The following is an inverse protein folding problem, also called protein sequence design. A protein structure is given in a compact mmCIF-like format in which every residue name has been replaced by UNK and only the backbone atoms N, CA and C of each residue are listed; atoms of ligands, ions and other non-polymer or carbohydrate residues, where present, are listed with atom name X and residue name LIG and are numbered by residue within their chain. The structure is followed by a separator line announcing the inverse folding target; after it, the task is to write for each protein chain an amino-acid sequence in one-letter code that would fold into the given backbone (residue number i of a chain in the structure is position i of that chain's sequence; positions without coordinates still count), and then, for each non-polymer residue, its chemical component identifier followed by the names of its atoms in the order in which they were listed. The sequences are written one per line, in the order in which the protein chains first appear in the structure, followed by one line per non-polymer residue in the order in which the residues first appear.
data_IF_974501290411
#
_entry.id   IF_974501290411
#
_cell.length_a   1.000
_cell.length_b   1.000
_cell.length_c   1.000
_cell.angle_alpha   90.00
_cell.angle_beta   90.00
_cell.angle_gamma   90.00
#
_symmetry.space_group_name_H-M   'P 1'
#
loop_
_entity.id
_entity.type
_entity.pdbx_description
1 polymer ?
#
# COMPACT_ATOMS: atom_id res chain seq x y z
N UNK A 1 -25.02 3.78 -0.76
CA UNK A 1 -25.72 2.27 -1.71
C UNK A 1 -24.52 0.97 -1.42
N UNK A 2 -24.80 -0.22 -1.69
CA UNK A 2 -24.51 -1.41 -1.21
C UNK A 2 -23.67 -1.36 -2.44
N UNK A 3 -22.22 -1.60 -1.57
CA UNK A 3 -21.15 -2.31 -2.29
C UNK A 3 -21.55 -2.85 -3.66
N UNK A 4 -20.97 -2.81 -4.95
CA UNK A 4 -21.15 -3.75 -5.76
C UNK A 4 -20.13 -4.79 -6.05
N UNK A 5 -20.42 -5.93 -5.08
CA UNK A 5 -19.47 -7.28 -6.04
C UNK A 5 -19.56 -7.67 -6.87
N UNK A 6 -18.64 -8.48 -7.85
CA UNK A 6 -17.92 -8.71 -9.00
C UNK A 6 -17.80 -10.47 -8.97
N UNK A 7 -19.39 -10.91 -9.28
CA UNK A 7 -18.63 -12.54 -9.15
C UNK A 7 -17.10 -12.86 -10.02
N UNK A 8 -16.89 -14.40 -9.75
CA UNK A 8 -15.55 -14.89 -10.31
C UNK A 8 -15.87 -14.96 -11.83
N UNK A 9 -16.74 -14.72 -12.48
CA UNK A 9 -17.14 -15.46 -13.75
C UNK A 9 -17.21 -14.02 -14.31
N UNK A 10 -17.56 -12.95 -13.50
CA UNK A 10 -17.51 -11.36 -14.00
C UNK A 10 -15.76 -11.28 -14.64
N UNK A 11 -15.16 -11.54 -12.98
CA UNK A 11 -13.67 -11.06 -13.27
C UNK A 11 -12.86 -11.39 -13.78
N UNK A 12 -13.09 -13.14 -14.51
CA UNK A 12 -12.59 -13.98 -15.39
C UNK A 12 -13.18 -13.50 -17.06
N UNK A 13 -14.18 -12.87 -17.18
CA UNK A 13 -14.81 -12.75 -18.52
C UNK A 13 -14.03 -10.63 -18.64
N UNK A 14 -14.04 -10.02 -17.62
CA UNK A 14 -12.96 -9.13 -17.82
C UNK A 14 -11.76 -8.79 -17.84
N UNK A 15 -11.20 -10.38 -17.99
CA UNK A 15 -9.66 -10.60 -17.40
C UNK A 15 -9.20 -9.85 -16.99
N UNK A 16 -9.68 -9.55 -15.59
CA UNK A 16 -9.04 -8.22 -14.39
C UNK A 16 -7.24 -9.41 -14.27
N UNK A 17 -6.45 -8.82 -14.41
CA UNK A 17 -5.09 -9.28 -13.62
C UNK A 17 -5.18 -10.00 -12.18
N UNK A 18 -5.48 -9.41 -11.15
CA UNK A 18 -5.94 -10.31 -10.32
C UNK A 18 -6.33 -11.69 -10.09
N UNK A 19 -7.29 -11.68 -11.38
CA UNK A 19 -7.91 -13.46 -11.61
C UNK A 19 -7.72 -13.83 -12.46
N UNK A 20 -6.87 -13.12 -13.49
CA UNK A 20 -6.06 -14.33 -14.59
C UNK A 20 -4.76 -14.12 -14.89
N UNK A 21 -4.01 -13.59 -14.05
CA UNK A 21 -2.40 -13.12 -14.35
C UNK A 21 -1.61 -14.14 -13.58
N UNK A 22 -2.06 -15.17 -12.54
CA UNK A 22 -1.53 -16.27 -11.99
C UNK A 22 -2.76 -17.85 -12.30
N UNK A 23 -2.54 -18.70 -12.74
CA UNK A 23 -3.14 -20.08 -12.60
C UNK A 23 -2.23 -21.18 -12.15
N UNK A 24 -2.78 -22.69 -11.77
CA UNK A 24 -2.09 -23.45 -11.62
C UNK A 24 -1.24 -24.20 -13.01
N UNK A 25 -0.49 -24.37 -12.59
CA UNK A 25 0.36 -25.42 -13.78
C UNK A 25 -0.14 -26.03 -14.66
N UNK A 26 -1.70 -26.88 -14.48
CA UNK A 26 -2.11 -27.61 -15.45
C UNK A 26 -3.40 -26.53 -16.21
N UNK A 27 -2.81 -24.84 -16.02
CA UNK A 27 -3.70 -24.36 -16.62
C UNK A 27 -5.04 -24.09 -15.84
N UNK A 28 -5.21 -24.51 -14.87
CA UNK A 28 -6.72 -24.32 -14.19
C UNK A 28 -6.36 -22.92 -13.22
N UNK A 29 -8.63 -22.19 -13.47
CA UNK A 29 -8.11 -20.75 -12.89
C UNK A 29 -7.81 -20.83 -11.56
N UNK A 30 -7.38 -19.83 -10.93
CA UNK A 30 -7.30 -19.50 -8.76
C UNK A 30 -7.83 -18.81 -8.54
N UNK A 31 -8.27 -18.83 -7.37
CA UNK A 31 -8.88 -17.43 -6.57
C UNK A 31 -7.44 -16.51 -6.28
N UNK A 32 -7.73 -15.41 -7.22
CA UNK A 32 -7.26 -14.08 -7.32
C UNK A 32 -6.83 -13.44 -5.82
N UNK A 33 -5.62 -13.67 -4.82
CA UNK A 33 -5.73 -13.13 -3.56
C UNK A 33 -3.69 -12.47 -3.79
N UNK A 34 -3.33 -12.24 -5.00
CA UNK A 34 -2.21 -11.54 -4.99
C UNK A 34 -1.78 -9.90 -5.10
N UNK A 35 -2.73 -9.73 -6.29
CA UNK A 35 -2.90 -7.72 -6.48
C UNK A 35 -3.33 -7.04 -5.81
N UNK A 36 -2.90 -6.11 -5.42
CA UNK A 36 -3.67 -4.89 -4.19
C UNK A 36 -4.53 -4.21 -5.24
N UNK A 37 -5.56 -4.57 -5.69
CA UNK A 37 -7.02 -4.63 -6.53
C UNK A 37 -8.42 -4.89 -5.55
N UNK A 38 -9.17 -4.38 -5.69
CA UNK A 38 -10.44 -4.85 -5.19
C UNK A 38 -11.90 -5.46 -6.32
N UNK A 39 -12.71 -6.21 -5.75
CA UNK A 39 -13.65 -7.11 -6.81
C UNK A 39 -15.24 -6.49 -6.81
N UNK A 40 -14.77 -5.12 -6.24
CA UNK A 40 -16.28 -4.38 -5.79
C UNK A 40 -16.37 -2.69 -7.05
N UNK A 41 -15.47 -2.77 -7.83
CA UNK A 41 -15.82 -1.94 -8.75
C UNK A 41 -15.10 -0.51 -8.02
N UNK A 42 -15.75 0.79 -8.24
CA UNK A 42 -15.36 2.04 -7.30
C UNK A 42 -16.98 2.41 -7.33
N UNK A 43 -16.06 3.86 -6.65
CA UNK A 43 -17.64 4.99 -6.40
C UNK A 43 -18.58 4.85 -7.52
N UNK A 44 -19.45 5.33 -7.50
CA UNK A 44 -21.01 5.36 -8.55
C UNK A 44 -20.38 7.13 -8.73
N UNK A 45 -19.77 8.00 -8.24
CA UNK A 45 -19.68 9.11 -8.53
C UNK A 45 -18.42 9.30 -9.05
N UNK A 46 -17.18 8.45 -8.76
CA UNK A 46 -16.14 8.54 -9.40
C UNK A 46 -16.33 7.74 -10.47
N UNK A 47 -17.28 6.69 -10.83
CA UNK A 47 -17.30 6.17 -12.01
C UNK A 47 -18.14 7.13 -13.01
N UNK A 48 -19.10 7.74 -12.58
CA UNK A 48 -19.76 8.71 -13.35
C UNK A 48 -18.75 9.69 -13.67
N UNK A 49 -17.95 10.92 -12.87
CA UNK A 49 -16.82 11.88 -13.33
C UNK A 49 -16.36 11.35 -14.57
N UNK A 50 -15.33 10.12 -14.23
CA UNK A 50 -14.64 9.53 -15.43
C UNK A 50 -15.23 9.02 -16.46
N UNK A 51 -16.58 8.99 -16.44
CA UNK A 51 -17.52 8.73 -17.99
C UNK A 51 -17.97 10.08 -18.60
N UNK A 52 -18.24 10.44 -17.95
CA UNK A 52 -18.54 12.51 -18.15
C UNK A 52 -17.20 12.95 -18.77
N UNK A 53 -15.99 13.09 -18.17
CA UNK A 53 -14.82 13.22 -19.12
C UNK A 53 -14.58 12.85 -20.51
N UNK A 54 -14.93 11.51 -20.56
CA UNK A 54 -14.82 10.99 -22.02
C UNK A 54 -16.14 11.83 -22.40
N UNK A 55 -17.23 11.77 -22.33
CA UNK A 55 -18.24 12.15 -23.05
C UNK A 55 -18.02 13.51 -23.60
N UNK A 56 -17.32 14.40 -22.73
CA UNK A 56 -17.29 15.74 -22.77
C UNK A 56 -16.02 15.95 -23.53
N UNK A 57 -15.20 15.02 -24.04
CA UNK A 57 -14.03 15.42 -24.82
C UNK A 57 -12.90 15.28 -24.38
N UNK A 58 -12.82 15.29 -22.66
CA UNK A 58 -11.65 15.90 -22.09
C UNK A 58 -10.26 15.08 -22.51
N UNK A 59 -10.35 13.91 -23.59
CA UNK A 59 -8.90 13.55 -23.55
C UNK A 59 -8.07 13.81 -24.54
N UNK A 60 -7.76 14.80 -24.23
CA UNK A 60 -6.50 15.33 -24.62
C UNK A 60 -5.41 15.94 -23.67
N UNK A 61 -4.12 16.78 -23.49
CA UNK A 61 -3.50 16.92 -22.61
C UNK A 61 -4.16 17.83 -21.66
N UNK A 62 -3.11 17.70 -20.43
CA UNK A 62 -4.18 17.67 -18.96
C UNK A 62 -4.15 19.33 -19.12
N UNK A 63 -5.65 20.13 -18.56
CA UNK A 63 -5.44 21.52 -18.97
C UNK A 63 -5.11 21.76 -17.50
N UNK A 64 -4.54 23.52 -17.70
CA UNK A 64 -4.20 24.17 -16.67
C UNK A 64 -4.52 24.25 -15.07
N UNK A 65 -5.89 23.77 -15.23
CA UNK A 65 -7.03 23.87 -13.82
C UNK A 65 -7.07 22.73 -12.71
N UNK A 66 -6.41 21.63 -13.86
CA UNK A 66 -6.63 20.04 -13.02
C UNK A 66 -5.58 19.83 -12.32
N UNK A 67 -4.37 20.47 -12.43
CA UNK A 67 -3.35 19.75 -11.24
C UNK A 67 -3.55 21.08 -10.06
N UNK A 68 -4.10 22.19 -10.15
CA UNK A 68 -4.54 22.99 -8.96
C UNK A 68 -5.53 22.72 -8.25
N UNK A 69 -7.04 21.81 -8.92
CA UNK A 69 -7.75 21.83 -8.28
C UNK A 69 -7.75 20.17 -7.49
N UNK A 70 -6.96 19.25 -8.19
CA UNK A 70 -6.37 18.26 -6.99
C UNK A 70 -5.82 18.54 -6.06
N UNK A 71 -4.96 19.59 -6.43
CA UNK A 71 -3.91 19.91 -4.70
C UNK A 71 -4.60 20.59 -3.65
N UNK A 72 -5.98 21.53 -4.39
CA UNK A 72 -6.82 21.78 -3.23
C UNK A 72 -8.14 21.00 -2.69
N UNK A 73 -8.32 19.51 -3.32
CA UNK A 73 -9.25 18.61 -3.22
C UNK A 73 -8.83 17.71 -1.87
N UNK A 74 -7.30 16.95 -2.29
CA UNK A 74 -5.89 17.04 -1.71
C UNK A 74 -6.05 17.30 -0.30
N UNK A 75 -5.77 19.04 -0.12
CA UNK A 75 -5.68 19.62 1.03
C UNK A 75 -6.89 19.23 1.72
N UNK A 76 -7.86 19.32 1.09
CA UNK A 76 -9.42 19.30 1.82
C UNK A 76 -9.82 17.83 2.54
N UNK A 77 -8.97 17.00 1.44
CA UNK A 77 -9.42 15.33 1.91
C UNK A 77 -8.02 15.35 3.03
N UNK A 78 -7.13 15.52 3.63
CA UNK A 78 -6.32 15.71 4.39
C UNK A 78 -6.79 16.31 5.77
N UNK A 79 -7.45 17.30 5.24
CA UNK A 79 -7.67 18.24 6.49
C UNK A 79 -8.78 17.56 7.50
N UNK A 80 -9.97 16.89 6.27
CA UNK A 80 -11.19 16.36 6.99
C UNK A 80 -11.14 15.15 7.37
N UNK A 81 -10.15 14.32 6.96
CA UNK A 81 -10.27 12.44 7.11
C UNK A 81 -9.00 12.54 8.34
N UNK A 82 -7.80 13.19 8.01
CA UNK A 82 -6.53 12.68 8.80
C UNK A 82 -6.27 14.10 9.95
N UNK A 83 -7.12 15.44 9.64
CA UNK A 83 -6.93 16.61 10.75
C UNK A 83 -5.47 16.65 10.07
N UNK A 84 -4.90 17.07 8.93
CA UNK A 84 -3.88 17.59 8.65
C UNK A 84 -3.96 18.48 7.48
N UNK A 85 -3.64 19.81 8.44
CA UNK A 85 -4.15 20.95 7.44
C UNK A 85 -2.68 21.80 6.60
N UNK A 86 -3.06 21.46 5.23
CA UNK A 86 -2.06 21.55 4.15
C UNK A 86 -2.60 22.76 3.21
N UNK A 87 -1.05 23.66 2.87
CA UNK A 87 -2.08 24.47 1.74
C UNK A 87 -1.65 23.65 0.72
N UNK A 88 -2.85 23.96 -0.95
CA UNK A 88 -2.81 23.14 -1.75
C UNK A 88 -1.23 23.69 -2.53
N UNK A 89 -0.55 24.42 -2.29
CA UNK A 89 0.79 24.59 -2.64
C UNK A 89 2.08 23.77 -2.62
N UNK A 90 1.36 23.10 -1.42
CA UNK A 90 2.48 21.46 -0.95
C UNK A 90 1.87 20.27 -1.86
N UNK A 91 1.12 20.69 -2.28
CA UNK A 91 0.73 19.05 -3.56
C UNK A 91 1.23 19.21 -4.75
N UNK A 92 2.14 17.97 -4.94
CA UNK A 92 2.57 17.90 -6.47
C UNK A 92 1.35 16.60 -7.22
N UNK A 93 0.93 17.13 -8.59
CA UNK A 93 0.50 15.85 -9.46
C UNK A 93 1.77 15.00 -9.59
N UNK A 94 1.69 13.61 -9.60
CA UNK A 94 2.31 12.97 -10.01
C UNK A 94 1.77 11.76 -10.93
N UNK A 95 2.14 10.79 -11.74
CA UNK A 95 1.72 9.55 -12.80
C UNK A 95 0.91 8.04 -11.26
N UNK A 96 2.24 8.20 -10.41
CA UNK A 96 2.14 7.06 -9.11
C UNK A 96 3.27 7.29 -8.13
N UNK A 97 3.23 6.24 -6.88
CA UNK A 97 3.85 6.90 -6.38
C UNK A 97 5.77 5.98 -6.63
N UNK A 98 5.38 5.40 -7.20
CA UNK A 98 6.81 4.61 -7.55
C UNK A 98 7.91 5.34 -8.67
N UNK A 99 7.11 6.20 -9.10
CA UNK A 99 8.31 7.03 -10.05
C UNK A 99 8.22 8.42 -9.13
N UNK A 100 7.50 8.40 -7.76
CA UNK A 100 7.70 9.70 -7.32
C UNK A 100 9.30 9.32 -6.16
N UNK A 101 8.60 7.95 -5.74
CA UNK A 101 9.79 7.29 -5.02
C UNK A 101 11.53 7.53 -6.06
N UNK A 102 11.37 7.22 -7.32
CA UNK A 102 12.64 6.78 -8.03
C UNK A 102 13.24 8.71 -8.07
N UNK A 103 12.03 9.61 -8.19
CA UNK A 103 12.67 10.97 -8.24
C UNK A 103 13.12 11.31 -6.91
N UNK A 104 12.37 10.88 -5.82
CA UNK A 104 13.36 10.96 -4.66
C UNK A 104 15.00 10.41 -4.38
N UNK A 105 15.07 9.48 -4.76
CA UNK A 105 15.97 8.72 -4.77
C UNK A 105 17.17 9.29 -5.78
N UNK A 106 17.02 9.89 -7.03
CA UNK A 106 17.67 10.21 -8.55
C UNK A 106 17.96 11.97 -8.24
N UNK A 107 17.09 12.71 -7.52
CA UNK A 107 16.94 14.07 -7.23
C UNK A 107 17.46 14.64 -5.84
N UNK A 108 16.66 13.71 -4.98
CA UNK A 108 16.95 14.49 -3.47
C UNK A 108 17.83 14.19 -2.76
N UNK A 109 18.19 12.47 -3.13
CA UNK A 109 19.34 11.96 -2.14
C UNK A 109 20.90 12.17 -2.62
N UNK A 110 21.75 12.16 -1.46
CA UNK A 110 23.34 11.54 -2.24
C UNK A 110 23.65 10.50 -3.01
N UNK A 111 23.86 11.13 -4.29
CA UNK A 111 24.22 9.94 -4.96
C UNK A 111 25.17 8.50 -4.35
N UNK A 112 24.68 7.16 -4.37
CA UNK A 112 24.96 6.19 -3.89
C UNK A 112 24.50 5.96 -2.49
N UNK A 113 24.08 6.74 -2.05
CA UNK A 113 23.75 6.19 -0.31
C UNK A 113 22.82 5.37 -0.08
N UNK A 114 22.95 4.38 1.00
CA UNK A 114 22.19 3.50 1.10
C UNK A 114 20.79 3.86 1.08
N UNK A 115 19.62 2.83 0.94
CA UNK A 115 17.96 2.76 1.03
C UNK A 115 17.65 2.09 2.11
N UNK A 116 17.36 2.33 3.60
CA UNK A 116 16.66 1.70 4.37
C UNK A 116 15.42 1.12 4.43
N UNK A 117 15.09 0.22 3.83
CA UNK A 117 14.13 -0.88 3.85
C UNK A 117 13.35 -1.50 4.95
N UNK A 118 12.24 -1.23 5.89
CA UNK A 118 12.10 -1.97 7.02
C UNK A 118 11.27 -3.42 6.18
N UNK A 119 11.10 -4.41 6.29
CA UNK A 119 10.92 -5.73 6.41
C UNK A 119 10.16 -6.09 6.54
N UNK A 120 9.16 -7.19 6.10
CA UNK A 120 8.40 -7.59 5.67
C UNK A 120 8.04 -5.92 4.19
N UNK A 121 8.41 -6.04 3.36
CA UNK A 121 8.36 -4.60 2.41
C UNK A 121 7.42 -5.00 0.91
N UNK A 122 7.14 -3.99 0.52
CA UNK A 122 6.19 -4.31 -1.33
C UNK A 122 7.32 -4.15 -2.17
N UNK A 123 7.13 -5.85 -3.37
CA UNK A 123 8.53 -5.38 -3.70
C UNK A 123 9.41 -4.86 -4.11
N UNK A 124 8.92 -3.56 -5.05
CA UNK A 124 9.52 -2.45 -5.72
C UNK A 124 10.09 -1.85 -4.45
N UNK A 125 10.25 -1.57 -3.49
CA UNK A 125 10.87 -1.09 -2.38
C UNK A 125 11.75 -1.49 -2.28
N UNK A 126 12.19 -3.52 -2.57
CA UNK A 126 13.69 -3.58 -2.61
C UNK A 126 14.77 -4.05 -3.82
N UNK A 127 13.57 -3.74 -5.11
CA UNK A 127 14.94 -3.29 -6.50
C UNK A 127 14.73 -2.39 -6.79
N UNK A 128 14.20 -1.03 -6.69
CA UNK A 128 14.16 0.10 -7.04
C UNK A 128 15.10 0.72 -6.96
N UNK A 129 15.41 0.53 -5.54
CA UNK A 129 16.57 1.36 -5.18
C UNK A 129 18.08 1.14 -5.85
N UNK A 130 18.31 -0.43 -5.78
CA UNK A 130 19.45 -0.64 -6.64
C UNK A 130 19.15 -0.76 -7.99
N UNK A 131 18.37 -0.19 -8.82
CA UNK A 131 18.49 -0.15 -10.09
C UNK A 131 18.46 1.64 -10.42
N UNK A 132 18.41 2.02 -9.54
CA UNK A 132 18.51 3.81 -9.57
C UNK A 132 20.00 3.87 -9.25
N UNK A 133 20.80 3.03 -8.70
CA UNK A 133 22.19 3.12 -8.34
C UNK A 133 22.50 3.16 -6.45
N UNK A 134 21.08 2.87 -5.60
CA UNK A 134 21.54 2.86 -3.81
C UNK A 134 21.16 1.46 -3.85
N UNK A 135 22.66 1.05 -3.09
CA UNK A 135 22.62 -0.34 -2.18
C UNK A 135 21.38 0.02 -1.38
N UNK A 136 20.88 -1.45 -1.18
CA UNK A 136 19.40 -1.51 0.09
C UNK A 136 20.12 -2.12 1.54
N UNK A 137 19.53 -1.77 2.36
CA UNK A 137 19.74 -2.00 3.57
C UNK A 137 18.46 -2.74 4.01
N UNK A 138 17.87 -3.85 4.28
CA UNK A 138 16.91 -4.55 5.02
C UNK A 138 17.05 -4.88 6.29
N UNK A 139 16.03 -4.07 6.62
CA UNK A 139 15.86 -4.05 8.19
C UNK A 139 14.80 -4.81 8.90
N UNK A 140 14.82 -6.02 9.07
CA UNK A 140 13.95 -6.87 9.86
C UNK A 140 13.45 -7.10 11.02
N UNK A 141 11.73 -6.56 10.44
CA UNK A 141 10.96 -5.69 11.75
C UNK A 141 10.88 -7.18 12.60
N UNK A 142 10.60 -6.26 13.64
CA UNK A 142 10.19 -7.06 15.19
C UNK A 142 8.73 -7.70 15.04
N UNK A 143 8.68 -8.90 15.31
CA UNK A 143 7.31 -9.83 15.80
C UNK A 143 7.48 -10.52 16.80
N UNK A 144 6.11 -10.92 16.84
CA UNK A 144 5.64 -11.81 17.71
C UNK A 144 6.55 -11.18 19.25
N UNK A 145 6.83 -11.59 20.52
CA UNK A 145 7.61 -11.51 21.79
C UNK A 145 8.35 -10.05 21.79
N UNK A 146 9.13 -9.85 20.03
CA UNK A 146 10.12 -9.04 20.13
C UNK A 146 9.17 -7.38 19.59
N UNK A 147 7.76 -7.60 18.96
CA UNK A 147 6.85 -6.34 18.88
C UNK A 147 5.97 -6.15 20.15
N UNK A 148 6.07 -6.73 21.02
CA UNK A 148 4.43 -6.74 22.16
C UNK A 148 3.39 -7.17 21.76
N UNK A 149 2.88 -6.05 22.45
CA UNK A 149 1.13 -6.67 21.21
C UNK A 149 0.44 -5.32 20.69
N UNK A 150 1.81 -5.26 19.47
CA UNK A 150 1.57 -4.30 18.22
C UNK A 150 1.65 -5.44 17.47
N UNK A 151 2.06 -6.95 17.83
CA UNK A 151 2.45 -8.06 16.77
C UNK A 151 3.55 -7.80 15.66
N UNK A 152 3.35 -6.54 14.89
CA UNK A 152 4.33 -5.94 13.75
C UNK A 152 5.54 -5.13 14.65
N UNK A 153 6.41 -4.41 14.69
CA UNK A 153 7.31 -2.98 14.82
C UNK A 153 8.62 -3.01 14.27
N UNK A 154 8.39 -1.54 14.12
CA UNK A 154 10.01 -1.14 13.09
C UNK A 154 11.18 -1.61 14.07
N UNK A 155 12.15 -1.77 13.70
CA UNK A 155 13.38 -1.83 14.31
C UNK A 155 14.46 -1.13 14.34
N UNK A 156 14.16 -0.19 15.68
CA UNK A 156 14.88 1.07 15.26
C UNK A 156 16.09 1.13 15.57
N UNK A 157 16.67 0.05 16.48
CA UNK A 157 18.04 0.09 16.14
C UNK A 157 18.53 -0.69 15.22
N UNK A 158 18.24 -1.74 14.30
CA UNK A 158 18.68 -1.52 12.51
C UNK A 158 18.12 -0.14 11.93
N UNK A 159 17.34 0.08 12.24
CA UNK A 159 17.07 1.88 11.40
C UNK A 159 18.35 2.43 11.50
N UNK A 160 18.42 2.50 13.03
CA UNK A 160 19.77 3.73 13.39
C UNK A 160 21.43 2.77 13.00
N UNK A 161 21.48 1.90 12.98
CA UNK A 161 22.38 1.12 12.40
C UNK A 161 22.60 1.58 11.18
N UNK A 162 21.92 1.41 10.02
CA UNK A 162 21.48 1.66 8.56
C UNK A 162 21.85 3.34 8.58
N UNK A 163 21.56 4.22 9.20
CA UNK A 163 21.90 5.34 9.35
C UNK A 163 23.32 5.76 9.74
N UNK A 164 23.88 4.69 10.80
CA UNK A 164 25.13 5.23 10.96
C UNK A 164 26.28 5.12 9.92
N UNK A 165 25.64 3.65 8.85
CA UNK A 165 26.32 3.38 8.18
C UNK A 165 25.98 4.33 6.62
N UNK A 166 25.88 5.40 6.73
CA UNK A 166 25.64 6.40 5.63
C UNK A 166 24.21 6.28 4.75
N UNK A 167 23.23 5.38 5.05
CA UNK A 167 22.24 5.34 4.69
C UNK A 167 21.22 6.67 4.48
N UNK A 168 20.89 7.31 3.24
CA UNK A 168 20.12 8.81 3.03
C UNK A 168 19.09 8.99 2.54
N UNK A 169 18.10 7.38 2.79
CA UNK A 169 16.95 7.48 2.75
C UNK A 169 16.12 6.50 3.43
N UNK A 170 15.37 6.26 4.25
CA UNK A 170 14.47 5.29 5.05
C UNK A 170 12.91 5.48 4.13
N UNK A 171 12.94 4.24 3.63
CA UNK A 171 11.01 4.20 3.23
C UNK A 171 10.20 3.37 4.21
N UNK A 172 9.14 4.30 4.60
CA UNK A 172 8.02 4.00 5.46
C UNK A 172 7.18 4.31 4.59
N UNK A 173 6.08 2.75 4.79
CA UNK A 173 4.94 2.28 4.59
C UNK A 173 3.75 2.77 5.37
N UNK A 174 2.68 3.43 5.36
CA UNK A 174 2.02 3.58 6.51
C UNK A 174 0.83 4.07 6.29
N UNK A 175 -0.53 3.03 5.90
CA UNK A 175 -0.45 1.77 6.74
C UNK A 175 0.10 0.63 5.78
N UNK A 176 1.10 0.10 6.79
CA UNK A 176 1.95 -1.49 6.35
C UNK A 176 1.57 -2.09 5.31
N UNK A 177 2.13 -2.23 3.95
CA UNK A 177 1.95 -3.10 3.48
C UNK A 177 3.21 -4.20 3.23
N UNK A 178 3.01 -5.78 3.69
CA UNK A 178 2.29 -6.75 3.56
C UNK A 178 1.11 -6.79 4.95
N UNK A 179 2.04 -5.59 6.26
CA UNK A 179 1.55 -6.21 7.54
C UNK A 179 0.52 -5.97 7.97
N UNK A 180 -0.28 -4.98 7.33
CA UNK A 180 -1.68 -4.17 7.39
C UNK A 180 -1.46 -3.09 8.99
N UNK A 181 0.00 -3.30 9.17
CA UNK A 181 -0.23 -2.25 10.36
C UNK A 181 -0.14 -0.90 10.09
N UNK A 182 -1.28 -0.07 11.16
CA UNK A 182 -0.97 0.99 11.47
C UNK A 182 0.00 1.90 12.59
N UNK A 183 0.58 2.31 12.04
CA UNK A 183 1.96 2.73 13.06
C UNK A 183 0.94 4.07 14.25
N UNK A 184 1.85 4.02 15.48
CA UNK A 184 1.06 4.90 16.25
C UNK A 184 2.01 6.17 16.45
N UNK A 185 1.21 7.04 17.29
CA UNK A 185 2.02 8.81 17.14
C UNK A 185 3.31 8.26 17.75
N UNK A 186 3.93 7.51 18.69
CA UNK A 186 5.16 6.95 19.97
C UNK A 186 6.24 6.47 18.72
N UNK A 187 5.57 5.32 17.93
CA UNK A 187 6.09 4.83 16.79
C UNK A 187 6.84 5.51 15.90
N UNK A 188 5.75 6.57 15.36
CA UNK A 188 6.06 7.58 13.99
C UNK A 188 7.49 8.60 14.48
N UNK A 189 6.97 9.48 15.86
CA UNK A 189 7.71 10.02 16.72
C UNK A 189 8.97 9.88 17.01
N UNK A 190 9.30 8.12 17.34
CA UNK A 190 10.40 7.65 17.86
C UNK A 190 11.38 7.28 16.48
N UNK A 191 11.03 7.18 15.85
CA UNK A 191 11.37 7.45 13.57
C UNK A 191 11.81 8.69 13.74
N UNK A 192 11.10 9.85 13.57
CA UNK A 192 11.58 11.05 13.17
C UNK A 192 12.44 11.60 14.25
N UNK A 193 12.80 11.02 15.57
CA UNK A 193 13.38 12.07 16.43
C UNK A 193 14.76 11.32 15.97
N UNK A 194 14.87 9.49 15.45
CA UNK A 194 16.04 9.25 15.42
C UNK A 194 16.51 9.57 13.94
N UNK A 195 15.47 9.59 12.96
CA UNK A 195 16.30 10.25 11.43
C UNK A 195 16.35 11.92 11.27
N UNK A 196 16.06 12.43 12.38
CA UNK A 196 16.50 14.03 12.44
C UNK A 196 17.78 14.17 12.74
N UNK A 197 18.51 13.36 13.49
CA UNK A 197 19.64 12.78 13.90
C UNK A 197 20.83 13.28 12.73
N UNK A 198 20.23 12.86 11.64
CA UNK A 198 21.52 12.45 10.28
C UNK A 198 20.64 13.42 9.03
N UNK A 199 21.72 13.57 8.00
CA UNK A 199 22.06 13.43 6.62
C UNK A 199 21.00 12.65 5.66
N UNK A 200 19.32 12.36 6.36
CA UNK A 200 18.86 11.04 5.74
C UNK A 200 17.43 11.93 5.29
N UNK A 201 16.49 11.39 4.26
CA UNK A 201 14.68 11.77 4.27
C UNK A 201 14.40 10.22 4.55
N UNK A 202 12.79 10.42 4.26
CA UNK A 202 11.59 10.13 4.61
C UNK A 202 11.00 10.09 3.63
N UNK A 203 11.09 8.83 2.63
CA UNK A 203 9.80 8.08 1.60
C UNK A 203 8.53 7.75 2.52
N UNK A 204 7.33 8.53 2.78
CA UNK A 204 6.48 7.95 3.22
C UNK A 204 5.48 7.57 2.25
N UNK A 205 5.55 6.05 2.23
CA UNK A 205 4.10 5.77 1.30
C UNK A 205 2.82 5.73 2.42
N UNK A 206 1.90 6.76 2.22
CA UNK A 206 0.81 6.85 2.74
C UNK A 206 0.08 6.30 1.73
N UNK A 207 -0.19 5.49 0.53
CA UNK A 207 -1.23 5.20 -0.54
C UNK A 207 -2.46 4.21 0.50
N UNK A 208 -1.91 3.87 1.36
CA UNK A 208 -3.34 2.94 2.01
C UNK A 208 -3.92 3.48 2.98
N UNK A 209 -3.48 4.95 3.39
CA UNK A 209 -4.03 5.54 4.58
C UNK A 209 -5.50 5.90 4.43
N UNK A 210 -6.34 6.14 3.43
CA UNK A 210 -7.48 5.87 2.96
C UNK A 210 -8.35 4.50 3.75
N UNK A 211 -7.63 3.59 3.67
CA UNK A 211 -8.10 1.91 4.10
C UNK A 211 -7.85 1.46 5.48
N UNK A 212 -7.53 2.70 6.50
CA UNK A 212 -7.74 2.10 8.06
C UNK A 212 -9.43 1.11 8.15
N UNK A 213 -9.03 0.19 8.65
CA UNK A 213 -9.94 -0.51 9.01
C UNK A 213 -10.83 -0.66 10.83
N UNK A 214 -9.80 -0.36 11.14
CA UNK A 214 -10.24 -0.53 13.19
C UNK A 214 -10.20 1.19 13.29
N UNK A 215 -10.54 1.31 14.42
CA UNK A 215 -11.00 2.26 15.06
C UNK A 215 -9.41 3.01 16.00
N UNK A 216 -8.52 2.81 14.39
CA UNK A 216 -6.96 3.54 15.20
C UNK A 216 -6.76 5.05 14.15
N UNK A 217 -6.61 5.64 14.90
CA UNK A 217 -6.40 7.20 14.51
C UNK A 217 -4.59 7.21 13.21
N UNK A 218 -4.96 7.52 12.19
CA UNK A 218 -3.86 7.21 11.22
C UNK A 218 -3.35 8.80 11.51
N UNK A 219 -2.05 9.03 11.10
CA UNK A 219 -1.18 9.68 11.52
C UNK A 219 -0.41 10.09 10.15
N UNK A 220 -0.25 11.09 8.98
CA UNK A 220 0.53 11.41 8.23
C UNK A 220 1.90 11.86 9.27
N UNK A 221 3.67 10.64 8.91
CA UNK A 221 4.25 11.30 9.54
C UNK A 221 4.78 12.64 9.64
N UNK A 222 5.01 13.34 8.65
CA UNK A 222 5.08 14.47 8.09
C UNK A 222 4.73 15.56 8.65
N UNK A 223 3.10 15.24 9.33
CA UNK A 223 2.50 16.25 10.00
C UNK A 223 2.90 16.63 11.55
N UNK A 224 3.41 15.22 11.96
CA UNK A 224 3.76 14.99 13.73
C UNK A 224 4.58 16.19 14.00
N UNK A 225 5.48 17.19 13.05
CA UNK A 225 6.79 17.69 13.18
C UNK A 225 7.05 18.47 12.00
N UNK A 226 7.53 19.77 12.27
CA UNK A 226 8.06 20.37 11.35
C UNK A 226 9.36 19.90 10.86
N UNK A 227 10.12 19.36 11.88
CA UNK A 227 11.18 18.76 11.28
C UNK A 227 11.48 17.90 10.89
N UNK A 228 10.23 16.74 11.38
CA UNK A 228 10.04 15.73 10.47
C UNK A 228 9.75 16.09 8.97
N UNK A 229 8.62 17.34 8.90
CA UNK A 229 8.05 17.83 7.29
C UNK A 229 9.58 18.10 6.80
N UNK A 230 10.37 18.37 7.21
CA UNK A 230 11.89 19.03 6.12
C UNK A 230 12.75 18.39 5.56
N UNK A 231 12.89 16.83 6.00
CA UNK A 231 13.03 15.18 5.53
C UNK A 231 11.93 14.38 4.94
N UNK A 232 10.96 14.82 4.86
CA UNK A 232 9.86 14.02 4.36
C UNK A 232 9.33 14.59 2.87
N UNK A 233 9.33 12.96 2.24
CA UNK A 233 8.83 13.22 1.18
C UNK A 233 7.42 11.96 1.26
N UNK A 234 6.10 12.99 1.35
CA UNK A 234 4.83 11.66 1.43
C UNK A 234 4.14 11.82 0.29
N UNK A 235 3.88 10.69 -0.09
CA UNK A 235 3.37 9.95 -1.56
C UNK A 235 1.94 9.31 -1.03
N UNK A 236 0.91 9.84 -1.89
CA UNK A 236 -0.14 9.40 -1.54
C UNK A 236 -1.00 9.24 -2.98
N UNK A 237 -1.99 8.36 -3.30
CA UNK A 237 -3.03 8.23 -4.27
C UNK A 237 -4.69 7.56 -3.96
N UNK A 238 -5.42 8.14 -4.46
CA UNK A 238 -7.04 7.68 -4.46
C UNK A 238 -6.88 5.94 -5.06
N UNK A 239 -5.70 5.46 -5.34
CA UNK A 239 -5.82 4.38 -6.61
C UNK A 239 -6.30 3.13 -5.63
N UNK A 240 -6.11 3.16 -4.34
CA UNK A 240 -5.90 2.06 -3.37
C UNK A 240 -7.13 2.46 -2.72
N UNK A 241 -7.61 3.50 -2.33
CA UNK A 241 -9.12 3.46 -1.52
C UNK A 241 -10.18 3.11 -2.03
N UNK A 242 -10.23 3.86 -3.59
CA UNK A 242 -11.43 3.87 -5.09
C UNK A 242 -10.88 2.94 -6.15
N UNK A 243 -10.32 2.18 -5.81
CA UNK A 243 -9.68 1.57 -7.00
C UNK A 243 -9.43 1.43 -8.43
N UNK A 244 -8.89 2.57 -8.66
CA UNK A 244 -8.89 2.88 -9.72
C UNK A 244 -7.05 2.81 -10.39
N UNK A 245 -6.75 1.78 -9.58
CA UNK A 245 -4.83 1.93 -9.91
C UNK A 245 -4.72 1.83 -11.58
N UNK A 246 -5.85 1.84 -12.02
CA UNK A 246 -5.57 1.66 -13.75
C UNK A 246 -5.04 2.39 -14.32
N UNK A 247 -5.23 4.04 -13.92
CA UNK A 247 -5.30 5.25 -13.84
C UNK A 247 -4.37 6.03 -13.89
N UNK A 248 -3.37 6.37 -13.53
CA UNK A 248 -2.35 7.06 -13.10
C UNK A 248 -2.59 8.79 -12.79
N UNK A 249 -2.75 8.29 -11.48
CA UNK A 249 -2.72 9.64 -10.81
C UNK A 249 -2.56 9.57 -9.27
N UNK A 250 -1.35 10.19 -8.92
CA UNK A 250 -0.93 10.49 -7.31
C UNK A 250 -0.45 11.55 -6.39
N UNK A 251 -0.23 12.04 -5.45
CA UNK A 251 0.49 12.67 -4.89
C UNK A 251 1.42 12.67 -4.16
N UNK A 252 2.21 13.54 -4.60
CA UNK A 252 3.17 13.85 -3.72
C UNK A 252 3.23 15.43 -2.61
N UNK A 253 3.04 15.35 -1.37
CA UNK A 253 3.08 16.41 -0.48
C UNK A 253 4.46 16.75 0.15
N UNK A 254 4.40 17.79 0.06
CA UNK A 254 6.30 18.67 0.49
C UNK A 254 6.11 19.89 1.39
N UNK A 255 5.55 19.48 2.90
CA UNK A 255 5.34 20.35 3.13
C UNK A 255 6.42 21.89 3.75
N UNK A 256 7.83 21.60 3.73
CA UNK A 256 9.10 21.87 3.69
C UNK A 256 9.31 22.93 2.74
N UNK A 257 9.84 24.19 2.28
CA UNK A 257 9.91 24.85 1.41
C UNK A 257 11.19 24.44 0.64
N UNK A 258 11.84 24.61 1.32
CA UNK A 258 13.21 23.70 0.62
C UNK A 258 13.45 22.85 0.32
N UNK A 259 12.80 21.88 0.69
CA UNK A 259 12.58 20.60 0.15
C UNK A 259 11.98 20.64 -1.13
N UNK A 260 10.57 21.38 -0.95
CA UNK A 260 9.92 21.40 -2.10
C UNK A 260 10.31 22.32 -3.79
N UNK A 261 11.30 22.97 -3.59
CA UNK A 261 11.84 24.18 -4.53
C UNK A 261 12.71 22.90 -4.81
N UNK A 262 13.43 22.40 -4.31
CA UNK A 262 14.61 20.71 -4.81
C UNK A 262 13.91 19.86 -5.19
N UNK A 263 12.36 19.41 -5.13
CA UNK A 263 11.57 18.65 -6.28
C UNK A 263 11.21 19.38 -7.39
N UNK A 264 10.94 20.67 -7.22
CA UNK A 264 10.14 21.08 -8.67
C UNK A 264 10.91 21.62 -9.67
N UNK A 265 12.23 21.58 -8.84
CA UNK A 265 13.51 21.51 -10.55
C UNK A 265 13.18 20.35 -11.36
N UNK A 266 12.87 19.27 -10.82
CA UNK A 266 12.61 18.09 -12.14
C UNK A 266 11.27 17.26 -11.93
N UNK A 267 10.36 17.19 -10.37
CA UNK A 267 8.70 16.89 -10.70
C UNK A 267 8.49 17.20 -11.41
N UNK A 268 8.23 18.78 -12.49
CA UNK A 268 6.78 18.17 -13.65
C UNK A 268 6.97 17.72 -14.37
N UNK A 269 8.17 16.95 -14.86
CA UNK A 269 8.13 15.99 -15.92
C UNK A 269 7.17 14.15 -15.30
N UNK A 270 7.25 14.29 -14.42
CA UNK A 270 5.60 13.75 -13.54
C UNK A 270 4.51 13.78 -13.79
N UNK A 271 4.46 14.81 -13.81
CA UNK A 271 2.55 15.40 -13.75
C UNK A 271 2.40 15.48 -15.51
N UNK A 272 3.46 15.82 -16.15
CA UNK A 272 2.84 15.44 -18.05
C UNK A 272 2.43 13.94 -18.13
N UNK A 273 2.87 12.78 -17.12
CA UNK A 273 2.47 11.56 -17.06
C UNK A 273 1.15 11.18 -16.96
N UNK A 274 0.33 11.51 -15.69
CA UNK A 274 -0.50 11.77 -14.99
C UNK A 274 -1.80 11.63 -15.85
N UNK A 275 -2.66 10.59 -15.92
CA UNK A 275 -4.05 10.33 -16.42
C UNK A 275 -5.07 11.69 -16.38
N UNK A 276 -5.74 12.50 -16.70
CA UNK A 276 -6.48 13.24 -17.06
C UNK A 276 -7.60 12.87 -16.29
N UNK A 277 -8.21 11.35 -17.16
CA UNK A 277 -9.53 10.72 -16.57
C UNK A 277 -9.18 10.19 -14.62
N UNK A 278 -8.00 9.74 -14.84
CA UNK A 278 -6.93 9.31 -13.23
C UNK A 278 -7.59 10.60 -11.86
N UNK A 279 -6.87 11.87 -12.53
CA UNK A 279 -6.62 13.09 -11.46
C UNK A 279 -7.82 13.30 -11.84
N UNK A 280 -9.09 13.31 -12.57
CA UNK A 280 -10.83 13.67 -12.47
C UNK A 280 -11.32 12.77 -11.41
N UNK A 281 -11.08 11.56 -11.45
CA UNK A 281 -11.60 10.63 -10.76
C UNK A 281 -11.45 10.58 -9.20
N UNK A 282 -9.63 11.19 -9.37
CA UNK A 282 -9.16 11.53 -8.04
C UNK A 282 -9.79 12.55 -7.12
N UNK A 283 -9.80 13.76 -8.06
CA UNK A 283 -10.35 14.70 -7.29
C UNK A 283 -12.17 14.34 -6.80
N UNK A 284 -12.78 13.71 -7.87
CA UNK A 284 -14.43 12.80 -7.56
C UNK A 284 -13.81 12.26 -6.19
N UNK A 285 -13.08 11.30 -5.88
CA UNK A 285 -13.07 10.38 -5.29
C UNK A 285 -13.15 11.25 -3.53
N UNK A 286 -11.97 12.13 -3.69
CA UNK A 286 -11.99 13.31 -2.08
C UNK A 286 -12.56 13.88 -1.50
N UNK A 287 -13.50 14.48 -2.72
CA UNK A 287 -14.90 15.28 -2.49
C UNK A 287 -15.81 14.37 -2.31
N UNK A 288 -16.57 13.64 -2.98
CA UNK A 288 -17.35 13.02 -2.86
C UNK A 288 -17.80 11.38 -2.78
N UNK A 289 -16.61 10.91 -2.72
CA UNK A 289 -16.32 9.65 -2.79
C UNK A 289 -15.98 8.98 -1.40
N UNK A 290 -16.26 9.65 -0.14
CA UNK A 290 -15.52 9.08 1.23
C UNK A 290 -16.65 8.01 1.35
N UNK A 291 -18.39 8.14 1.31
CA UNK A 291 -18.90 7.83 1.93
C UNK A 291 -19.03 5.77 1.46
N UNK A 292 -18.43 5.79 -0.11
CA UNK A 292 -18.56 4.60 -0.26
C UNK A 292 -17.15 4.01 0.35
N UNK A 293 -16.01 4.86 0.37
CA UNK A 293 -14.76 4.14 0.79
C UNK A 293 -15.13 3.66 2.09
N UNK A 294 -15.98 4.27 3.29
CA UNK A 294 -16.58 4.10 4.48
C UNK A 294 -17.00 2.89 4.29
N UNK A 295 -18.09 2.69 3.31
CA UNK A 295 -18.84 1.38 3.32
C UNK A 295 -17.44 0.32 2.77
N UNK A 296 -16.89 0.52 1.88
CA UNK A 296 -15.69 -0.66 1.65
C UNK A 296 -14.82 -0.88 3.02
N UNK A 297 -14.51 0.10 4.07
CA UNK A 297 -13.54 -0.57 4.52
C UNK A 297 -14.48 -1.22 5.86
N UNK A 298 -15.63 -1.01 5.75
CA UNK A 298 -16.73 -1.73 6.95
C UNK A 298 -16.65 -3.45 6.01
N UNK A 299 -16.90 -3.13 4.94
CA UNK A 299 -17.33 -4.56 4.30
C UNK A 299 -15.69 -5.29 4.43
N UNK A 300 -14.45 -4.95 4.25
CA UNK A 300 -13.41 -5.41 4.38
C UNK A 300 -12.98 -6.09 5.67
N UNK A 301 -13.22 -4.99 6.98
CA UNK A 301 -13.80 -5.51 8.14
C UNK A 301 -14.68 -6.27 8.44
N UNK A 302 -15.38 -6.90 8.22
CA UNK A 302 -16.37 -8.28 8.23
C UNK A 302 -15.34 -9.67 7.37
N UNK A 303 -14.72 -9.25 6.17
CA UNK A 303 -14.11 -10.52 5.96
C UNK A 303 -12.73 -10.67 6.56
N UNK A 304 -11.96 -9.57 7.34
CA UNK A 304 -11.13 -9.83 7.77
C UNK A 304 -11.40 -10.73 9.75
N UNK A 305 -12.91 -9.94 10.19
CA UNK A 305 -13.48 -10.50 11.21
C UNK A 305 -13.96 -12.11 11.56
N UNK A 306 -14.69 -12.33 9.86
CA UNK A 306 -14.47 -13.77 9.61
C UNK A 306 -12.97 -14.70 9.43
N UNK A 307 -12.17 -14.02 8.86
CA UNK A 307 -11.08 -14.90 8.59
C UNK A 307 -10.37 -15.22 10.15
N UNK A 308 -10.03 -14.36 11.02
CA UNK A 308 -9.74 -13.95 12.47
C UNK A 308 -10.41 -15.29 13.58
N UNK A 309 -11.96 -14.92 12.94
CA UNK A 309 -12.70 -16.25 13.99
C UNK A 309 -12.21 -17.61 12.81
N UNK A 310 -12.01 -18.14 12.22
CA UNK A 310 -11.77 -19.39 11.39
C UNK A 310 -10.35 -20.06 11.71
N UNK A 311 -9.42 -18.85 11.41
CA UNK A 311 -8.15 -19.18 11.72
C UNK A 311 -7.69 -19.38 13.56
N UNK A 312 -8.40 -18.25 14.36
CA UNK A 312 -8.17 -18.42 15.72
C UNK A 312 -7.52 -19.97 16.53
N UNK A 313 -8.09 -20.86 15.85
CA UNK A 313 -6.91 -22.35 16.67
C UNK A 313 -6.36 -23.22 15.91
N UNK A 314 -5.81 -22.37 14.11
CA UNK A 314 -4.99 -22.80 13.27
C UNK A 314 -3.89 -22.75 14.22
N UNK A 315 -2.84 -23.28 13.11
CA UNK A 315 -1.20 -22.99 13.50
C UNK A 315 -0.50 -21.85 12.68
N UNK A 316 -1.18 -21.19 11.56
CA UNK A 316 -1.15 -20.02 10.92
C UNK A 316 -0.68 -18.74 11.80
N UNK A 317 0.41 -18.19 11.79
CA UNK A 317 0.51 -17.09 12.69
C UNK A 317 0.04 -15.77 11.32
N UNK A 318 -0.60 -14.92 12.39
CA UNK A 318 -1.87 -14.52 11.56
C UNK A 318 -1.85 -13.25 12.90
N UNK A 319 -1.31 -11.92 12.31
CA UNK A 319 -1.82 -10.29 13.23
C UNK A 319 -3.06 -9.77 11.95
N UNK A 320 -3.91 -9.38 13.03
CA UNK A 320 -4.85 -8.72 12.46
C UNK A 320 -4.54 -7.43 12.22
N UNK A 321 -5.12 -7.22 10.77
CA UNK A 321 -4.50 -6.13 9.61
C UNK A 321 -5.24 -4.87 10.36
N UNK A 322 -4.95 -3.85 10.73
CA UNK A 322 -5.63 -2.53 10.87
C UNK A 322 -5.88 -1.39 9.91
N UNK A 323 -5.16 -1.76 9.01
CA UNK A 323 -5.83 -1.13 7.72
C UNK A 323 -5.01 -1.31 6.40
N UNK A 324 -5.60 -0.94 4.80
CA UNK A 324 -5.01 -1.89 3.61
C UNK A 324 -6.07 -3.32 3.90
N UNK A 325 -6.63 -3.46 2.88
CA UNK A 325 -6.86 -4.86 2.69
C UNK A 325 -6.40 -6.25 1.96
N UNK A 326 -4.55 -5.99 2.34
CA UNK A 326 -3.44 -6.98 2.56
C UNK A 326 -3.86 -7.43 4.15
N UNK A 327 -3.23 -8.45 3.84
CA UNK A 327 -2.91 -9.57 5.07
C UNK A 327 -1.78 -10.27 4.89
N UNK A 328 -1.36 -10.53 6.45
CA UNK A 328 0.16 -11.04 6.03
C UNK A 328 0.23 -12.79 7.18
N UNK A 329 0.08 -13.63 6.46
CA UNK A 329 0.10 -15.15 6.88
C UNK A 329 1.55 -15.61 6.85
N UNK A 330 1.98 -16.26 8.18
CA UNK A 330 3.15 -16.85 8.28
C UNK A 330 2.60 -18.94 8.77
N UNK A 331 3.63 -19.38 8.01
CA UNK A 331 3.11 -20.82 7.44
C UNK A 331 4.44 -22.11 8.08
N UNK A 332 5.37 -21.10 8.98
CA UNK A 332 6.38 -22.06 9.45
C UNK A 332 6.27 -23.19 10.17
N UNK A 333 7.04 -24.02 9.76
CA UNK A 333 6.65 -25.53 10.49
C UNK A 333 5.21 -26.16 10.14
N UNK A 334 4.74 -25.59 9.07
CA UNK A 334 3.96 -26.11 8.32
C UNK A 334 3.73 -27.40 7.03
N UNK A 335 4.95 -27.26 6.73
CA UNK A 335 5.27 -28.29 5.61
C UNK A 335 5.04 -28.38 4.04
N UNK A 336 4.07 -26.70 3.94
CA UNK A 336 4.14 -26.33 2.41
C UNK A 336 5.53 -26.15 1.49
N UNK A 337 5.69 -27.22 1.09
CA UNK A 337 6.92 -27.04 -0.15
C UNK A 337 6.50 -27.11 -1.59
N UNK A 338 7.61 -26.44 -2.08
CA UNK A 338 8.12 -25.66 -2.25
C UNK A 338 8.07 -24.20 -1.32
N UNK A 339 7.24 -23.42 -1.25
CA UNK A 339 7.05 -22.41 -0.53
C UNK A 339 5.57 -22.52 -0.17
N UNK A 340 4.90 -21.37 0.64
CA UNK A 340 3.76 -21.43 0.99
C UNK A 340 2.99 -21.14 -0.20
N UNK A 341 3.13 -19.81 -0.88
CA UNK A 341 2.45 -19.51 -1.96
C UNK A 341 2.53 -20.64 -3.17
N UNK A 342 3.56 -21.36 -3.62
CA UNK A 342 3.71 -22.65 -4.42
C UNK A 342 2.63 -23.59 -4.12
N UNK A 343 2.28 -23.75 -2.80
CA UNK A 343 1.60 -24.71 -2.32
C UNK A 343 -0.18 -24.54 -2.33
N UNK A 344 0.08 -23.41 -2.14
CA UNK A 344 -1.75 -22.55 -1.97
C UNK A 344 -2.10 -22.74 -3.62
N UNK A 345 -1.41 -22.11 -4.39
CA UNK A 345 -1.68 -22.04 -5.68
C UNK A 345 -1.78 -23.22 -6.47
N UNK A 346 -1.20 -24.61 -6.23
CA UNK A 346 -1.16 -25.49 -6.62
C UNK A 346 -2.45 -26.55 -6.63
N UNK A 347 -2.17 -26.75 -4.72
CA UNK A 347 -2.90 -27.82 -4.01
C UNK A 347 -4.30 -26.61 -3.37
N UNK A 348 -4.23 -25.60 -2.78
CA UNK A 348 -5.50 -25.24 -2.73
C UNK A 348 -6.21 -24.12 -3.80
N UNK A 349 -5.37 -23.78 -4.96
CA UNK A 349 -6.00 -23.46 -6.14
C UNK A 349 -5.94 -21.60 -5.49
N UNK A 350 -5.14 -20.93 -4.79
CA UNK A 350 -5.06 -19.49 -3.90
C UNK A 350 -3.89 -19.17 -4.90
N UNK A 351 -3.82 -18.00 -5.49
CA UNK A 351 -2.72 -16.99 -5.66
C UNK A 351 -2.44 -15.95 -4.73
N UNK A 352 -1.41 -16.16 -4.36
CA UNK A 352 -1.20 -15.28 -3.01
C UNK A 352 0.72 -14.64 -3.51
N UNK A 353 1.04 -13.15 -3.11
CA UNK A 353 2.28 -13.23 -3.05
C UNK A 353 3.25 -14.10 -2.06
N UNK A 354 4.26 -14.40 -2.84
CA UNK A 354 5.24 -15.25 -1.95
C UNK A 354 6.45 -14.47 -0.64
N UNK A 355 6.01 -14.72 0.21
CA UNK A 355 6.96 -13.48 1.14
C UNK A 355 8.33 -13.80 0.98
N UNK A 356 8.89 -14.63 0.47
CA UNK A 356 10.76 -14.63 0.20
C UNK A 356 10.62 -13.08 -0.93
N UNK A 357 9.48 -12.68 -2.07
CA UNK A 357 9.83 -11.48 -2.66
C UNK A 357 9.56 -10.46 -1.66
N UNK A 358 8.75 -10.02 -0.65
CA UNK A 358 8.39 -9.10 0.32
C UNK A 358 9.93 -8.96 1.58
N UNK A 359 11.10 -9.88 1.39
CA UNK A 359 11.97 -10.01 2.28
C UNK A 359 12.71 -10.68 2.52
N UNK A 360 14.28 -10.89 2.60
CA UNK A 360 15.07 -12.69 2.35
C UNK A 360 14.54 -13.20 4.18
N UNK A 361 14.07 -12.73 4.81
CA UNK A 361 13.87 -13.60 5.66
C UNK A 361 12.26 -14.39 5.80
N UNK A 362 11.53 -13.93 4.47
CA UNK A 362 9.60 -14.50 5.23
C UNK A 362 9.77 -15.58 3.87
N UNK A 363 10.40 -16.36 3.86
CA UNK A 363 10.32 -17.48 2.60
C UNK A 363 9.09 -18.43 2.80
N UNK A 364 8.84 -18.33 4.55
CA UNK A 364 7.71 -19.11 5.20
C UNK A 364 6.46 -18.49 5.17
N UNK A 365 6.58 -17.34 4.74
CA UNK A 365 5.13 -16.34 4.77
C UNK A 365 4.35 -16.06 3.36
N UNK A 366 3.21 -15.53 3.31
CA UNK A 366 2.53 -15.69 1.72
C UNK A 366 1.56 -13.74 2.21
N UNK A 367 1.66 -13.04 1.31
CA UNK A 367 0.59 -11.50 1.47
C UNK A 367 -0.89 -12.57 0.63
N UNK A 368 -1.79 -12.08 1.22
CA UNK A 368 -3.24 -12.49 0.73
C UNK A 368 -3.95 -10.88 0.66
N UNK A 369 -4.35 -11.08 -0.35
CA UNK A 369 -5.87 -9.82 -0.57
C UNK A 369 -7.31 -9.96 -0.20
N UNK A 370 -7.77 -9.54 0.81
CA UNK A 370 -9.18 -9.55 1.25
C UNK A 370 -10.12 -8.44 1.09
N UNK A 371 -10.05 -7.88 -0.43
CA UNK A 371 -11.18 -6.94 -0.65
C UNK A 371 -11.55 -8.01 -2.11
N UNK A 372 -12.44 -8.86 -1.64
CA UNK A 372 -13.56 -9.70 -2.27
C UNK A 372 -14.53 -10.25 -1.85
N UNK A 373 -15.56 -11.11 -2.60
CA UNK A 373 -17.06 -11.15 -1.72
C UNK A 373 -16.79 -12.01 -0.36
N UNK A 374 -17.57 -11.44 0.46
CA UNK A 374 -17.62 -12.89 1.81
C UNK A 374 -17.69 -14.06 1.14
N UNK A 375 -18.58 -14.53 0.02
CA UNK A 375 -18.35 -16.18 -0.30
C UNK A 375 -16.37 -16.55 -0.48
N UNK A 376 -16.21 -16.09 -1.23
CA UNK A 376 -14.81 -15.75 -1.90
C UNK A 376 -13.61 -15.89 -0.68
N UNK A 377 -14.26 -14.88 0.23
CA UNK A 377 -12.95 -15.12 1.30
C UNK A 377 -13.39 -16.72 2.37
N UNK A 378 -15.11 -16.85 2.45
CA UNK A 378 -15.35 -18.00 3.06
C UNK A 378 -14.71 -19.52 2.51
N UNK A 379 -14.97 -19.66 0.86
CA UNK A 379 -14.37 -20.61 -0.03
C UNK A 379 -12.13 -20.28 0.06
N UNK A 380 -11.88 -19.06 0.26
CA UNK A 380 -10.34 -19.21 0.57
C UNK A 380 -9.87 -19.97 1.78
N UNK A 381 -10.61 -19.35 2.92
CA UNK A 381 -10.29 -20.05 4.36
C UNK A 381 -10.79 -21.35 4.36
N UNK A 382 -11.16 -21.79 3.80
CA UNK A 382 -11.98 -22.77 3.68
C UNK A 382 -10.62 -24.15 3.27
N UNK A 383 -10.21 -23.97 1.68
CA UNK A 383 -9.46 -24.26 1.13
C UNK A 383 -8.27 -24.19 2.01
N UNK A 384 -7.25 -23.04 2.57
CA UNK A 384 -6.18 -22.72 3.18
C UNK A 384 -6.16 -23.62 4.35
N UNK A 385 -7.56 -23.75 5.32
CA UNK A 385 -7.29 -24.64 6.28
C UNK A 385 -7.59 -26.21 6.19
N UNK A 386 -8.08 -26.77 5.22
CA UNK A 386 -8.03 -28.53 4.31
C UNK A 386 -6.61 -28.27 4.20
N UNK A 387 -5.54 -27.13 3.69
CA UNK A 387 -4.51 -27.88 3.10
C UNK A 387 -3.27 -28.08 4.34
N UNK A 388 -3.82 -27.03 5.36
CA UNK A 388 -2.75 -26.66 6.31
C UNK A 388 -2.98 -28.09 7.59
N UNK A 389 -4.11 -28.59 7.05
CA UNK A 389 -4.68 -29.71 7.84
C UNK A 389 -3.93 -31.10 7.61
N UNK A 390 -4.25 -31.35 5.88
CA UNK A 390 -3.59 -32.49 5.11
C UNK A 390 -1.81 -32.44 5.35
N UNK A 391 -1.54 -31.35 5.30
CA UNK A 391 0.21 -30.91 5.45
C UNK A 391 0.58 -31.89 6.78
N UNK A 392 -0.30 -31.90 7.60
CA UNK A 392 -0.21 -32.42 9.29
C UNK A 392 0.15 -33.67 9.61
N UNK A 393 -0.40 -34.52 8.38
CA UNK A 393 -0.72 -35.80 8.90
C UNK A 393 0.14 -36.78 7.47
N UNK A 394 1.20 -35.74 6.98
CA UNK A 394 1.72 -36.73 5.57
C UNK A 394 3.33 -36.49 6.46
#
# INVERSE_FOLDING_TARGET
MPIRTFTDAELHRVGSLKWTGMTRKDGSPTIGAWVAEMDFGTAPSVAKAMTDCINDGLLGYQPSWLAPKLAEATASFQKRRFGWDLRPDQVRLVTSVLPALELTMTTLMRPGAPVIVPTPAYMPFLSMPTEAGHPVIEVPSLHGDRAGDKGWALDLEGIKAGLEAGAGLVILCNPWNPTGRVLNEAELRALGELVSQYDALVFSDEIHSPLVLDEVPFLSYARLDPRFAAHTVTATAASKGWNIAGLPSAQVILPDDALRERWDEQGQKLQFHASTIGTVGTIEAYEHGVDWLDEVRDYIRLNVDALEAAIAHSPIDFVRPQGTYLSWWGFAGLGLNPSPAIALREQAGIAVNDGKTLGADYADWARFNLACSHETIAEMIDRVLALVAGARLG
#
